data_IF_924532798540
#
_entry.id   IF_924532798540
#
_cell.length_a   1.000
_cell.length_b   1.000
_cell.length_c   1.000
_cell.angle_alpha   90.00
_cell.angle_beta   90.00
_cell.angle_gamma   90.00
#
_symmetry.space_group_name_H-M   'P 1'
#
loop_
_entity.id
_entity.type
_entity.pdbx_description
1 polymer ?
#
# COMPACT_ATOMS: atom_id res chain seq x y z
N UNK A 1 13.65 -0.83 -17.52
CA UNK A 1 12.68 -2.07 -16.30
C UNK A 1 11.68 -1.56 -17.82
N UNK A 2 11.01 -2.71 -17.99
CA UNK A 2 9.52 -2.40 -19.08
C UNK A 2 8.07 -1.95 -18.34
N UNK A 3 7.66 -2.07 -18.75
CA UNK A 3 6.29 -1.65 -18.05
C UNK A 3 5.18 -2.65 -17.84
N UNK A 4 5.02 -3.57 -18.40
CA UNK A 4 4.91 -4.57 -17.54
C UNK A 4 5.35 -5.11 -16.25
N UNK A 5 6.70 -5.01 -15.63
CA UNK A 5 7.85 -4.79 -14.82
C UNK A 5 7.43 -4.45 -13.77
N UNK A 6 7.45 -2.77 -14.02
CA UNK A 6 6.71 -1.81 -13.16
C UNK A 6 5.58 -2.21 -12.77
N UNK A 7 5.02 -3.03 -13.38
CA UNK A 7 3.01 -2.60 -12.68
C UNK A 7 2.82 -3.50 -12.34
N UNK A 8 3.73 -4.97 -12.26
CA UNK A 8 4.07 -6.31 -11.89
C UNK A 8 3.98 -6.22 -9.98
N UNK A 9 3.01 -6.36 -8.96
CA UNK A 9 3.56 -6.99 -8.03
C UNK A 9 4.32 -7.61 -7.87
N UNK A 10 4.58 -7.64 -6.45
CA UNK A 10 5.34 -8.78 -5.64
C UNK A 10 4.92 -9.85 -5.33
N UNK A 11 3.63 -9.26 -4.12
CA UNK A 11 2.49 -9.77 -4.13
C UNK A 11 1.04 -9.25 -4.38
N UNK A 12 0.42 -10.13 -4.36
CA UNK A 12 -1.30 -9.25 -4.72
C UNK A 12 -2.06 -10.78 -3.48
N UNK A 13 -3.03 -9.93 -2.89
CA UNK A 13 -3.82 -11.16 -1.49
C UNK A 13 -4.75 -11.28 -2.05
N UNK A 14 -5.36 -10.23 -3.25
CA UNK A 14 -7.15 -10.47 -3.90
C UNK A 14 -7.95 -10.39 -2.58
N UNK A 15 -7.36 -9.57 -1.55
CA UNK A 15 -7.95 -9.84 0.09
C UNK A 15 -7.75 -7.95 0.69
N UNK A 16 -8.06 -7.31 1.69
CA UNK A 16 -8.13 -6.05 2.02
C UNK A 16 -6.76 -6.86 2.89
N UNK A 17 -6.06 -5.63 3.28
CA UNK A 17 -5.20 -5.03 4.01
C UNK A 17 -4.73 -5.91 5.25
N UNK A 18 -5.72 -6.64 5.80
CA UNK A 18 -6.01 -7.90 7.02
C UNK A 18 -5.27 -9.28 6.54
N UNK A 19 -4.89 -9.91 5.53
CA UNK A 19 -4.89 -10.54 4.38
C UNK A 19 -3.22 -10.86 4.79
N UNK A 20 -2.87 -9.67 5.02
CA UNK A 20 -0.75 -9.14 5.48
C UNK A 20 -0.80 -9.68 6.76
N UNK A 21 -0.31 -11.15 7.00
CA UNK A 21 -0.13 -11.72 8.03
C UNK A 21 1.15 -11.47 8.69
N UNK A 22 1.55 -11.37 9.64
CA UNK A 22 3.16 -11.23 10.11
C UNK A 22 4.19 -12.55 9.83
N UNK A 23 3.31 -13.82 9.58
CA UNK A 23 3.77 -14.57 8.43
C UNK A 23 4.37 -14.11 6.91
N UNK A 24 3.41 -13.71 6.63
CA UNK A 24 3.64 -13.44 5.18
C UNK A 24 5.03 -11.75 5.05
N UNK A 25 5.06 -11.46 5.85
CA UNK A 25 5.99 -10.12 6.39
C UNK A 25 7.47 -10.70 6.73
N UNK A 26 7.58 -11.99 7.67
CA UNK A 26 8.64 -12.76 7.68
C UNK A 26 9.34 -13.36 6.50
N UNK A 27 8.07 -14.66 5.26
CA UNK A 27 8.45 -14.84 4.20
C UNK A 27 8.86 -13.91 3.20
N UNK A 28 8.49 -12.55 3.27
CA UNK A 28 9.15 -11.67 1.93
C UNK A 28 10.30 -10.76 3.05
N UNK A 29 10.86 -11.06 3.78
CA UNK A 29 12.03 -10.64 4.65
C UNK A 29 11.48 -9.05 5.07
N UNK A 30 10.36 -8.50 5.11
CA UNK A 30 10.01 -7.23 5.10
C UNK A 30 10.58 -6.90 6.49
N UNK A 31 10.98 -5.45 6.92
CA UNK A 31 11.39 -4.94 8.15
C UNK A 31 10.90 -3.80 8.22
N UNK A 32 10.49 -2.91 7.04
CA UNK A 32 9.63 -1.59 7.22
C UNK A 32 8.16 -1.86 5.75
N UNK A 33 7.64 -0.90 6.54
CA UNK A 33 6.42 -0.56 5.49
C UNK A 33 6.06 0.88 4.82
N UNK A 34 5.56 0.95 3.48
CA UNK A 34 5.11 2.29 3.43
C UNK A 34 3.83 1.68 3.27
N UNK A 35 2.87 2.48 3.83
CA UNK A 35 1.34 1.90 3.86
C UNK A 35 0.55 2.72 3.12
N UNK A 36 0.18 2.76 1.90
CA UNK A 36 -1.11 4.49 1.59
C UNK A 36 -2.35 4.27 2.60
N UNK A 37 -3.22 5.22 2.55
CA UNK A 37 -4.46 5.26 3.18
C UNK A 37 -5.49 5.37 2.85
N UNK A 38 -5.85 5.90 1.94
CA UNK A 38 -7.11 5.85 1.49
C UNK A 38 -7.53 4.80 0.16
N UNK A 39 -8.45 3.78 0.51
CA UNK A 39 -8.75 2.73 0.46
C UNK A 39 -7.54 1.22 0.35
N UNK A 40 -6.90 1.60 1.25
CA UNK A 40 -6.01 0.87 1.52
C UNK A 40 -5.95 0.45 3.25
N UNK A 41 -6.02 0.81 3.77
CA UNK A 41 -6.27 1.50 5.25
C UNK A 41 -7.66 1.97 5.89
N UNK A 42 -8.15 2.84 5.28
CA UNK A 42 -9.51 3.26 5.39
C UNK A 42 -10.34 3.56 4.09
N UNK A 43 -11.28 3.55 4.03
CA UNK A 43 -12.40 3.88 2.56
C UNK A 43 -12.60 5.44 3.00
N UNK A 44 -12.38 6.02 2.11
CA UNK A 44 -11.93 7.53 1.60
C UNK A 44 -13.06 8.43 2.23
N UNK A 45 -14.56 7.79 2.31
CA UNK A 45 -15.55 8.52 2.79
C UNK A 45 -15.95 8.18 3.82
N UNK A 46 -15.11 7.41 4.96
CA UNK A 46 -15.27 6.78 5.96
C UNK A 46 -14.12 7.69 7.07
N UNK A 47 -14.53 8.50 7.98
CA UNK A 47 -13.57 9.33 9.14
C UNK A 47 -12.86 8.33 10.35
N UNK A 48 -13.50 7.34 10.56
CA UNK A 48 -13.03 6.47 11.83
C UNK A 48 -12.76 4.85 11.00
N UNK A 49 -11.24 4.77 11.98
CA UNK A 49 -10.77 3.25 11.38
C UNK A 49 -11.71 2.18 11.58
N UNK A 50 -11.48 0.92 10.97
CA UNK A 50 -11.78 -0.15 11.49
C UNK A 50 -11.66 -0.56 12.86
N UNK A 51 -11.80 -1.00 14.03
CA UNK A 51 -11.33 -1.83 14.96
C UNK A 51 -10.09 -2.42 14.72
N UNK A 52 -10.30 -3.21 13.70
CA UNK A 52 -9.06 -4.09 13.42
C UNK A 52 -7.80 -3.56 12.93
N UNK A 53 -7.60 -2.00 12.77
CA UNK A 53 -6.76 -1.87 11.85
C UNK A 53 -5.45 -1.46 13.09
N UNK A 54 -5.61 -1.18 14.30
CA UNK A 54 -4.93 -0.89 15.27
C UNK A 54 -4.03 -2.17 15.78
N UNK A 55 -4.95 -3.31 16.21
CA UNK A 55 -4.06 -4.66 16.34
C UNK A 55 -3.39 -5.30 15.18
N UNK A 56 -4.04 -4.84 13.97
CA UNK A 56 -3.14 -5.50 12.60
C UNK A 56 -2.00 -4.52 12.68
N UNK A 57 -1.77 -3.16 12.80
CA UNK A 57 -0.58 -2.64 12.93
C UNK A 57 0.09 -3.11 14.07
N UNK A 58 -0.21 -3.28 15.25
CA UNK A 58 0.58 -3.76 16.31
C UNK A 58 1.07 -4.92 16.03
N UNK A 59 0.23 -6.15 15.43
CA UNK A 59 0.86 -7.28 15.26
C UNK A 59 2.04 -6.87 13.82
N UNK A 60 1.79 -6.26 12.61
CA UNK A 60 3.14 -6.41 11.54
C UNK A 60 4.34 -5.06 12.70
N UNK A 61 3.92 -4.49 13.30
CA UNK A 61 5.19 -3.78 14.36
C UNK A 61 5.92 -5.12 14.45
N UNK A 62 5.71 -6.15 15.06
CA UNK A 62 6.19 -7.30 15.56
C UNK A 62 7.53 -7.59 14.85
N UNK A 63 7.40 -7.82 13.53
CA UNK A 63 8.14 -8.09 12.33
C UNK A 63 8.89 -6.87 11.57
N UNK A 64 7.88 -5.88 11.17
CA UNK A 64 8.28 -4.89 10.19
C UNK A 64 7.91 -3.51 11.24
N UNK A 65 8.81 -2.94 12.11
CA UNK A 65 9.00 -1.82 13.22
C UNK A 65 8.89 -0.90 12.74
N UNK A 66 9.25 -0.37 11.91
CA UNK A 66 9.21 0.72 10.60
C UNK A 66 8.20 0.97 9.85
N UNK A 67 6.89 1.27 10.43
CA UNK A 67 5.60 1.80 9.41
C UNK A 67 5.50 3.32 9.08
N UNK A 68 5.39 3.67 7.65
CA UNK A 68 5.00 4.64 7.62
C UNK A 68 3.82 5.14 6.56
N UNK A 69 3.01 6.02 7.31
CA UNK A 69 2.01 6.24 5.93
C UNK A 69 2.31 7.52 4.85
N UNK A 70 1.93 7.00 3.99
CA UNK A 70 2.21 7.75 2.41
C UNK A 70 1.26 7.79 2.05
N UNK A 71 0.61 9.23 1.68
CA UNK A 71 -0.93 9.40 1.00
C UNK A 71 -0.88 10.59 -0.10
N UNK A 72 -1.52 10.08 -1.07
CA UNK A 72 -1.83 11.64 -2.63
C UNK A 72 -3.06 12.44 -2.12
N UNK A 73 -3.15 11.76 -0.55
CA UNK A 73 -4.95 12.92 -0.06
C UNK A 73 -4.12 14.33 0.31
N UNK A 74 -4.99 15.18 -0.07
CA UNK A 74 -4.11 16.49 0.11
C UNK A 74 -4.81 17.24 1.60
N UNK A 75 -5.81 16.23 1.72
CA UNK A 75 -5.97 16.64 3.69
C UNK A 75 -5.15 16.10 4.44
N UNK A 76 -4.02 17.05 4.92
CA UNK A 76 -2.79 17.02 6.40
C UNK A 76 -3.68 16.47 7.44
N UNK A 77 -4.72 17.22 7.87
CA UNK A 77 -5.15 16.71 8.97
C UNK A 77 -6.50 14.93 8.68
N UNK A 78 -6.47 14.48 8.28
CA UNK A 78 -6.87 13.00 7.58
C UNK A 78 -5.73 11.89 8.28
N UNK A 79 -5.15 12.38 7.61
CA UNK A 79 -3.77 11.39 7.31
C UNK A 79 -2.89 11.42 8.28
N UNK A 80 -2.47 12.98 9.28
CA UNK A 80 -2.17 13.16 10.69
C UNK A 80 -3.13 12.17 11.91
N UNK A 81 -4.22 12.47 12.05
CA UNK A 81 -4.97 12.06 12.71
C UNK A 81 -4.92 10.82 12.52
N UNK A 82 -5.08 9.54 11.74
CA UNK A 82 -4.79 8.57 11.06
C UNK A 82 -3.54 8.32 11.57
N UNK A 83 -2.37 8.69 11.49
CA UNK A 83 -0.61 8.58 11.68
C UNK A 83 -0.58 8.66 13.37
N UNK A 84 -1.53 9.57 13.69
CA UNK A 84 -1.59 9.45 15.53
C UNK A 84 -2.19 8.09 16.29
N UNK A 85 -3.29 8.04 15.92
CA UNK A 85 -4.36 6.76 16.57
C UNK A 85 -3.02 5.84 15.87
N UNK A 86 -2.13 5.33 15.06
CA UNK A 86 -1.15 4.15 14.88
C UNK A 86 0.26 4.20 15.18
N UNK A 87 0.15 5.91 15.73
CA UNK A 87 1.72 5.92 16.35
C UNK A 87 2.28 5.67 15.62
N UNK A 88 2.27 6.62 14.05
CA UNK A 88 3.35 6.19 13.38
C UNK A 88 3.65 7.46 12.57
N UNK A 89 4.67 8.05 11.92
CA UNK A 89 5.10 9.13 10.85
C UNK A 89 4.29 8.93 9.52
N UNK A 90 4.29 9.99 9.21
CA UNK A 90 3.18 10.17 7.84
C UNK A 90 4.05 11.45 7.06
N UNK A 91 3.35 10.92 5.70
CA UNK A 91 3.84 12.12 4.51
C UNK A 91 2.15 12.22 3.50
N UNK A 92 1.41 13.35 3.64
CA UNK A 92 0.51 13.75 2.83
C UNK A 92 1.04 14.62 1.73
N UNK A 93 0.11 14.40 0.74
CA UNK A 93 0.21 15.16 -0.51
C UNK A 93 1.38 14.35 -1.39
N UNK A 94 1.42 13.06 -1.18
CA UNK A 94 3.05 12.46 -1.98
C UNK A 94 3.31 12.47 -3.24
N UNK A 95 2.01 12.38 -3.83
CA UNK A 95 2.15 12.89 -5.55
C UNK A 95 2.60 11.59 -6.50
N UNK A 96 2.21 10.29 -5.44
CA UNK A 96 2.36 8.80 -6.22
C UNK A 96 1.54 9.34 -7.41
N UNK A 97 2.37 8.38 -8.36
CA UNK A 97 3.44 7.57 -8.91
C UNK A 97 4.90 8.08 -8.61
N UNK A 98 5.29 9.76 -8.27
CA UNK A 98 6.03 10.12 -8.04
C UNK A 98 7.31 9.59 -6.98
N UNK A 99 8.10 9.55 -7.06
CA UNK A 99 9.09 9.30 -6.14
C UNK A 99 9.49 9.60 -4.88
N UNK A 100 9.38 11.30 -5.23
CA UNK A 100 10.40 12.08 -4.34
C UNK A 100 9.71 11.96 -2.91
N UNK A 101 8.74 11.93 -2.51
CA UNK A 101 8.73 11.67 -1.28
C UNK A 101 8.46 10.43 -0.71
N UNK A 102 7.98 9.59 -1.30
CA UNK A 102 8.13 8.49 -0.78
C UNK A 102 9.70 7.45 -0.55
N UNK A 103 10.62 8.27 -1.35
CA UNK A 103 12.18 8.13 -0.73
C UNK A 103 12.71 8.19 0.29
N UNK A 104 12.22 9.95 0.68
CA UNK A 104 12.22 10.31 2.02
C UNK A 104 11.35 9.31 3.24
N UNK A 105 10.60 8.49 3.20
CA UNK A 105 9.65 7.82 4.60
C UNK A 105 11.12 6.49 4.09
N UNK A 106 11.41 6.13 2.95
CA UNK A 106 12.72 4.40 2.93
C UNK A 106 13.99 5.40 3.50
N UNK A 107 14.36 6.29 3.12
CA UNK A 107 15.52 7.15 3.56
C UNK A 107 15.18 6.85 5.30
N UNK A 108 14.55 7.70 5.86
CA UNK A 108 13.86 7.11 7.48
C UNK A 108 14.24 6.07 7.69
N UNK A 109 13.74 5.13 7.46
CA UNK A 109 13.74 4.05 7.77
C UNK A 109 15.08 3.08 7.82
N UNK A 110 16.09 4.03 7.13
CA UNK A 110 17.72 3.67 7.01
C UNK A 110 17.29 1.52 6.64
N UNK A 111 16.65 1.26 5.75
CA UNK A 111 16.16 -0.49 5.29
C UNK A 111 16.92 -0.02 3.53
N UNK A 112 17.18 -1.40 3.44
CA UNK A 112 17.74 -1.81 1.96
C UNK A 112 16.15 -1.70 1.38
N UNK A 113 16.02 -0.90 0.27
CA UNK A 113 14.54 -0.82 -0.12
C UNK A 113 13.81 -2.16 -0.63
N UNK A 114 14.20 -3.18 -0.83
CA UNK A 114 13.35 -4.62 -0.98
C UNK A 114 12.99 -5.19 0.16
N UNK A 115 13.45 -4.86 1.50
CA UNK A 115 13.25 -5.26 3.10
C UNK A 115 12.23 -3.80 3.10
N UNK A 116 11.58 -3.27 2.47
CA UNK A 116 10.90 -2.49 2.51
C UNK A 116 8.97 -2.58 2.12
N UNK A 117 7.71 -2.68 2.05
CA UNK A 117 6.84 -3.08 1.43
C UNK A 117 6.02 -1.62 1.11
N UNK A 118 6.06 -1.14 0.21
CA UNK A 118 4.89 -0.99 -0.61
C UNK A 118 3.69 -1.31 -0.35
N UNK A 119 2.92 -1.01 0.27
CA UNK A 119 1.32 -1.69 0.51
C UNK A 119 -0.20 -0.57 -0.10
N UNK A 120 -0.64 -0.80 -0.85
CA UNK A 120 -1.37 -0.40 -1.74
C UNK A 120 -2.66 -1.32 -2.11
N UNK A 121 -3.51 -0.66 -2.56
CA UNK A 121 -4.53 -0.85 -3.88
C UNK A 121 -4.69 -0.31 -4.87
N UNK A 122 -3.68 0.29 -6.20
CA UNK A 122 -3.89 0.66 -7.11
C UNK A 122 -2.16 0.53 -7.54
N UNK A 123 -2.53 0.19 -9.27
CA UNK A 123 -1.41 -0.31 -10.07
C UNK A 123 -0.47 0.50 -10.49
N UNK A 124 -1.13 1.89 -11.10
CA UNK A 124 -0.50 2.97 -11.05
C UNK A 124 0.04 3.96 -9.94
N UNK A 125 -0.13 3.98 -9.07
CA UNK A 125 0.18 4.41 -7.39
C UNK A 125 1.11 3.74 -6.94
N UNK A 126 0.53 3.16 -6.08
CA UNK A 126 1.60 2.33 -5.35
C UNK A 126 2.60 1.01 -5.90
N UNK A 127 1.95 0.53 -6.52
CA UNK A 127 2.90 -0.54 -7.10
C UNK A 127 3.80 0.18 -8.10
N UNK A 128 2.86 1.01 -9.07
CA UNK A 128 4.39 1.77 -9.69
C UNK A 128 5.24 2.51 -8.63
N UNK A 129 5.00 3.25 -7.98
CA UNK A 129 6.16 3.67 -7.01
C UNK A 129 6.74 3.28 -6.27
N UNK A 130 6.39 1.96 -6.16
CA UNK A 130 7.52 1.03 -5.11
C UNK A 130 8.44 0.31 -5.76
N UNK A 131 7.66 -0.34 -7.10
CA UNK A 131 8.99 -1.13 -7.72
C UNK A 131 9.94 0.17 -8.72
N UNK A 132 9.73 1.79 -8.91
CA UNK A 132 10.22 2.43 -8.98
C UNK A 132 11.44 2.60 -7.97
N UNK A 133 11.67 2.85 -6.95
CA UNK A 133 12.19 2.43 -6.08
C UNK A 133 13.10 1.24 -5.55
N UNK A 134 12.93 -0.24 -5.86
CA UNK A 134 12.61 -1.54 -6.19
C UNK A 134 12.54 -1.56 -4.39
N UNK A 135 11.34 -1.56 -4.12
CA UNK A 135 10.84 -1.90 -2.88
C UNK A 135 9.84 -3.16 -3.33
N UNK A 136 9.66 -4.17 -2.44
CA UNK A 136 8.70 -5.18 -2.43
C UNK A 136 7.40 -4.41 -3.21
N UNK A 137 6.29 -4.91 -3.11
CA UNK A 137 5.39 -4.31 -3.65
C UNK A 137 3.82 -5.16 -2.92
N UNK A 138 3.41 -4.77 -2.30
CA UNK A 138 1.97 -5.08 -2.13
C UNK A 138 0.78 -4.95 -2.44
N UNK A 139 -0.34 -5.68 -3.47
CA UNK A 139 -1.12 -5.19 -3.87
C UNK A 139 -2.36 -5.53 -3.23
N UNK A 140 -3.14 -4.90 -2.38
CA UNK A 140 -4.63 -5.33 -1.52
C UNK A 140 -5.89 -4.83 -3.07
N UNK A 141 -6.90 -5.37 -2.25
CA UNK A 141 -8.50 -4.84 -2.21
C UNK A 141 -8.50 -3.85 -1.22
N UNK A 142 -9.17 -2.76 -2.09
CA UNK A 142 -9.78 -1.83 -1.70
C UNK A 142 -10.85 -2.13 -0.16
N UNK A 143 -10.85 -0.98 0.65
CA UNK A 143 -11.82 -1.36 1.93
C UNK A 143 -12.71 -1.35 1.24
N UNK A 144 -14.17 -2.01 2.07
CA UNK A 144 -15.42 -2.19 1.72
C UNK A 144 -15.89 -0.48 2.20
N UNK A 145 -16.59 -0.09 0.93
CA UNK A 145 -17.16 1.18 1.20
C UNK A 145 -18.78 1.26 0.90
N UNK A 146 -19.59 1.25 1.08
CA UNK A 146 -20.95 0.93 0.57
C UNK A 146 -21.60 2.09 -0.79
N UNK A 147 -20.59 3.56 -0.44
CA UNK A 147 -20.95 4.42 -1.74
C UNK A 147 -20.82 4.31 -2.89
N UNK A 148 -19.35 3.61 -2.98
CA UNK A 148 -18.42 3.71 -3.96
C UNK A 148 -18.18 2.19 -4.71
N UNK A 149 -18.53 1.70 -4.58
CA UNK A 149 -18.25 -0.07 -5.05
C UNK A 149 -18.02 0.23 -6.81
N UNK A 150 -19.41 0.42 -7.42
CA UNK A 150 -19.38 0.30 -8.85
C UNK A 150 -18.36 1.04 -9.30
N UNK A 151 -18.05 2.28 -9.19
CA UNK A 151 -16.85 3.29 -10.18
C UNK A 151 -14.99 2.62 -9.68
N UNK A 152 -15.38 2.37 -8.50
CA UNK A 152 -14.28 1.84 -8.14
C UNK A 152 -13.86 0.57 -8.93
N UNK A 153 -14.29 -0.54 -8.72
CA UNK A 153 -14.41 -1.93 -9.35
C UNK A 153 -14.20 -1.34 -11.13
N UNK A 154 -14.75 -0.69 -11.63
CA UNK A 154 -14.74 -0.55 -12.99
C UNK A 154 -12.49 0.25 -13.43
N UNK A 155 -12.48 1.16 -12.32
CA UNK A 155 -10.97 1.95 -12.75
C UNK A 155 -10.14 0.56 -12.77
N UNK A 156 -10.45 -0.47 -11.12
CA UNK A 156 -9.62 -1.27 -10.84
C UNK A 156 -9.01 -2.12 -12.40
N UNK A 157 -10.56 -2.77 -12.27
CA UNK A 157 -10.53 -3.71 -13.77
C UNK A 157 -10.01 -3.48 -15.09
N UNK A 158 -9.72 -1.80 -15.17
CA UNK A 158 -9.23 -0.86 -16.28
C UNK A 158 -7.71 -1.04 -15.88
N UNK A 159 -7.41 -0.94 -15.07
CA UNK A 159 -6.52 -0.70 -14.20
C UNK A 159 -5.47 -2.33 -14.89
N UNK A 160 -6.39 -3.29 -14.66
CA UNK A 160 -5.81 -4.63 -14.31
C UNK A 160 -5.77 -5.01 -16.23
N UNK A 161 -6.61 -4.53 -16.89
CA UNK A 161 -6.43 -4.82 -18.40
C UNK A 161 -5.54 -4.17 -19.22
N UNK A 162 -5.27 -2.91 -18.84
CA UNK A 162 -3.89 -2.18 -19.11
C UNK A 162 -2.89 -2.65 -18.60
N UNK A 163 -2.69 -3.25 -17.86
CA UNK A 163 -1.51 -3.72 -17.22
C UNK A 163 -1.05 -5.13 -17.47
N UNK A 164 -1.98 -6.03 -17.50
CA UNK A 164 -1.98 -7.24 -18.33
C UNK A 164 -1.55 -6.92 -19.85
N UNK A 165 -2.38 -6.17 -20.75
CA UNK A 165 -1.27 -5.75 -22.05
C UNK A 165 -0.56 -5.21 -22.24
N UNK A 166 -0.10 -4.50 -21.22
CA UNK A 166 1.53 -3.82 -21.10
C UNK A 166 2.69 -5.09 -20.53
N UNK A 167 2.13 -6.18 -20.32
CA UNK A 167 3.11 -7.55 -20.13
C UNK A 167 2.76 -7.95 -18.49
N UNK A 168 2.03 -7.45 -17.39
CA UNK A 168 2.10 -7.51 -16.04
C UNK A 168 1.20 -9.58 -16.11
N UNK A 169 2.03 -9.97 -15.15
CA UNK A 169 1.24 -11.47 -15.23
C UNK A 169 0.33 -11.56 -13.56
N UNK A 170 -0.49 -10.51 -13.49
CA UNK A 170 -1.79 -10.48 -11.85
C UNK A 170 -2.17 -11.71 -11.50
N UNK A 171 -1.40 -12.24 -10.66
CA UNK A 171 -1.74 -13.64 -10.83
C UNK A 171 -1.76 -13.62 -8.81
N UNK A 172 -2.79 -13.65 -8.26
CA UNK A 172 -3.27 -14.10 -7.00
C UNK A 172 -2.40 -14.85 -5.86
N UNK A 173 -1.50 -14.06 -5.01
CA UNK A 173 -1.47 -14.81 -4.17
C UNK A 173 -2.39 -16.06 -3.72
N UNK A 174 -1.72 -17.01 -3.18
CA UNK A 174 -2.67 -18.55 -2.46
C UNK A 174 -1.85 -18.72 -0.91
N UNK A 175 -3.00 -18.33 -0.32
CA UNK A 175 -2.52 -19.47 1.07
C UNK A 175 -1.72 -19.93 1.05
#
# INVERSE_FOLDING_TARGET
MSWGKLLQPDLWLNDTLFSLTPELLQQYELRGLVLDVDETIVPRTIQQLSDEVVPWVKAAKQVAPQIWLVSNNPSVSRIERIATLLEVPYIARAGKPSRHHLRRAVEAMNLPPPQVGMVGDRLFTDVLAGNRLGMCTVLVKPMPSPETVGRKYFVHALEFKVSRALGADLVPHKP
#
